data_IF_168432515853
#
_entry.id   IF_168432515853
#
_cell.length_a   1.000
_cell.length_b   1.000
_cell.length_c   1.000
_cell.angle_alpha   90.00
_cell.angle_beta   90.00
_cell.angle_gamma   90.00
#
_symmetry.space_group_name_H-M   'P 1'
#
loop_
_entity.id
_entity.type
_entity.pdbx_description
1 polymer ?
#
# COMPACT_ATOMS: atom_id res chain seq x y z
N UNK A 1 -47.32 17.41 -19.60
CA UNK A 1 -46.18 17.45 -18.31
C UNK A 1 -45.00 16.60 -18.48
N UNK A 2 -44.06 16.79 -18.66
CA UNK A 2 -42.58 16.62 -18.36
C UNK A 2 -42.04 16.04 -17.51
N UNK A 3 -41.81 14.24 -17.06
CA UNK A 3 -41.01 13.71 -16.38
C UNK A 3 -40.36 14.13 -16.25
N UNK A 4 -38.91 14.32 -16.07
CA UNK A 4 -37.72 14.22 -16.24
C UNK A 4 -36.71 13.59 -14.72
N UNK A 5 -36.73 12.09 -15.27
CA UNK A 5 -36.15 11.10 -14.20
C UNK A 5 -34.88 10.44 -14.86
N UNK A 6 -33.87 11.24 -15.25
CA UNK A 6 -32.99 10.82 -15.69
C UNK A 6 -31.67 11.62 -15.11
N UNK A 7 -31.15 11.45 -13.84
CA UNK A 7 -30.22 12.19 -13.31
C UNK A 7 -29.04 11.58 -12.15
N UNK A 8 -29.77 9.71 -11.67
CA UNK A 8 -29.24 10.03 -10.41
C UNK A 8 -28.23 8.48 -10.73
N UNK A 9 -28.34 7.70 -12.16
CA UNK A 9 -28.14 6.40 -12.06
C UNK A 9 -25.93 6.56 -12.98
N UNK A 10 -26.09 7.53 -14.06
CA UNK A 10 -25.65 7.95 -15.03
C UNK A 10 -24.16 8.97 -13.55
N UNK A 11 -24.14 9.49 -13.00
CA UNK A 11 -23.62 10.26 -11.86
C UNK A 11 -22.95 8.85 -10.94
N UNK A 12 -23.46 8.16 -10.22
CA UNK A 12 -23.53 6.87 -9.23
C UNK A 12 -22.30 6.39 -9.77
N UNK A 13 -22.57 5.61 -11.63
CA UNK A 13 -21.62 4.81 -12.41
C UNK A 13 -19.95 5.45 -12.94
N UNK A 14 -20.14 6.73 -12.83
CA UNK A 14 -18.65 7.67 -12.88
C UNK A 14 -18.37 7.91 -12.04
N UNK A 15 -19.08 7.67 -10.79
CA UNK A 15 -18.22 8.34 -8.99
C UNK A 15 -17.46 6.71 -8.62
N UNK A 16 -18.22 5.59 -9.05
CA UNK A 16 -17.44 4.58 -8.36
C UNK A 16 -16.34 4.38 -9.68
N UNK A 17 -16.43 4.28 -11.25
CA UNK A 17 -15.71 4.14 -11.70
C UNK A 17 -14.04 4.60 -11.42
N UNK A 18 -14.03 6.09 -10.89
CA UNK A 18 -13.18 6.50 -10.71
C UNK A 18 -12.50 6.77 -9.07
N UNK A 19 -13.25 6.05 -8.23
CA UNK A 19 -13.02 5.48 -7.39
C UNK A 19 -11.77 3.97 -7.13
N UNK A 20 -12.52 2.95 -8.15
CA UNK A 20 -12.05 2.03 -8.63
C UNK A 20 -10.15 2.53 -9.26
N UNK A 21 -10.24 3.55 -10.14
CA UNK A 21 -9.31 4.06 -11.14
C UNK A 21 -7.57 4.47 -10.09
N UNK A 22 -8.54 5.38 -8.66
CA UNK A 22 -7.56 5.84 -7.58
C UNK A 22 -6.99 4.99 -7.02
N UNK A 23 -7.74 3.66 -6.92
CA UNK A 23 -7.40 2.42 -5.94
C UNK A 23 -6.31 1.79 -6.84
N UNK A 24 -6.57 1.90 -8.30
CA UNK A 24 -5.44 1.19 -9.21
C UNK A 24 -3.96 2.37 -9.45
N UNK A 25 -4.03 3.45 -9.38
CA UNK A 25 -3.49 4.41 -9.17
C UNK A 25 -2.09 4.26 -8.57
N UNK A 26 -2.81 4.18 -7.12
CA UNK A 26 -1.91 4.10 -5.85
C UNK A 26 -1.15 2.79 -5.43
N UNK A 27 -1.77 1.29 -6.38
CA UNK A 27 -1.34 0.46 -6.38
C UNK A 27 -0.04 0.08 -6.94
N UNK A 28 -0.63 0.95 -8.26
CA UNK A 28 0.59 1.28 -9.59
C UNK A 28 2.57 2.13 -8.45
N UNK A 29 1.47 3.02 -8.24
CA UNK A 29 2.46 3.61 -7.33
C UNK A 29 3.24 3.30 -6.57
N UNK A 30 2.66 2.49 -5.41
CA UNK A 30 3.47 1.55 -4.76
C UNK A 30 4.14 0.23 -5.29
N UNK A 31 3.60 -0.07 -6.15
CA UNK A 31 4.22 -0.94 -7.32
C UNK A 31 5.77 -0.28 -7.53
N UNK A 32 5.78 0.42 -8.25
CA UNK A 32 7.04 1.12 -9.26
C UNK A 32 7.70 1.77 -7.82
N UNK A 33 7.49 2.50 -6.99
CA UNK A 33 8.33 2.53 -5.61
C UNK A 33 9.39 2.06 -5.08
N UNK A 34 8.44 0.48 -4.85
CA UNK A 34 9.56 -0.75 -4.52
C UNK A 34 10.57 -0.77 -5.73
N UNK A 35 10.19 -0.97 -6.64
CA UNK A 35 10.60 -1.57 -7.90
C UNK A 35 12.57 -0.25 -8.07
N UNK A 36 11.58 0.53 -7.43
CA UNK A 36 12.78 1.58 -7.79
C UNK A 36 13.88 1.54 -6.95
N UNK A 37 13.27 1.62 -5.54
CA UNK A 37 14.45 1.82 -4.06
C UNK A 37 15.21 0.47 -4.26
N UNK A 38 14.10 -0.99 -4.34
CA UNK A 38 14.54 -2.82 -3.88
C UNK A 38 14.59 -3.20 -4.88
N UNK A 39 14.56 -2.86 -6.23
CA UNK A 39 15.16 -4.13 -6.88
C UNK A 39 16.12 -4.48 -7.20
N UNK A 40 17.18 -3.12 -7.13
CA UNK A 40 18.59 -3.69 -6.96
C UNK A 40 19.20 -4.88 -5.91
N UNK A 41 18.63 -5.18 -4.86
CA UNK A 41 18.40 -5.95 -3.93
C UNK A 41 17.49 -7.04 -3.90
N UNK A 42 17.63 -7.02 -5.40
CA UNK A 42 16.21 -8.27 -5.71
C UNK A 42 14.88 -8.56 -5.50
N UNK A 43 14.34 -7.14 -4.95
CA UNK A 43 13.06 -7.07 -4.61
C UNK A 43 11.95 -6.86 -5.63
N UNK A 44 11.29 -7.44 -6.07
CA UNK A 44 10.26 -6.76 -7.45
C UNK A 44 8.92 -6.70 -6.78
N UNK A 45 8.05 -5.61 -7.42
CA UNK A 45 7.04 -5.88 -6.87
C UNK A 45 6.05 -5.61 -8.01
N UNK A 46 4.66 -5.76 -8.34
CA UNK A 46 3.65 -5.47 -9.18
C UNK A 46 2.31 -5.79 -8.86
N UNK A 47 1.42 -5.11 -8.94
CA UNK A 47 0.03 -4.89 -9.02
C UNK A 47 -0.85 -5.72 -9.25
N UNK A 48 -1.52 -6.58 -8.22
CA UNK A 48 -2.38 -7.54 -8.62
C UNK A 48 -4.04 -7.41 -9.70
N UNK A 49 -4.21 -7.85 -10.47
CA UNK A 49 -4.98 -7.24 -11.23
C UNK A 49 -6.25 -8.57 -11.08
N UNK A 50 -5.90 -9.24 -10.07
CA UNK A 50 -7.67 -10.30 -10.06
C UNK A 50 -6.97 -10.66 -8.61
N UNK A 51 -7.62 -10.37 -7.59
CA UNK A 51 -7.53 -11.35 -6.67
C UNK A 51 -7.59 -13.09 -6.73
N UNK A 52 -6.40 -13.29 -5.85
CA UNK A 52 -6.59 -15.09 -6.30
C UNK A 52 -5.65 -15.60 -7.65
N UNK A 53 -5.37 -14.31 -8.62
CA UNK A 53 -4.13 -14.76 -9.94
C UNK A 53 -2.86 -15.77 -9.34
N UNK A 54 -2.33 -15.29 -8.39
CA UNK A 54 -1.37 -15.91 -7.73
C UNK A 54 -2.03 -17.03 -6.09
N UNK A 55 -1.73 -17.88 -6.27
CA UNK A 55 -2.04 -19.35 -5.23
C UNK A 55 -2.04 -18.63 -3.90
N UNK A 56 -2.54 -18.71 -3.00
CA UNK A 56 -2.54 -18.14 -2.27
C UNK A 56 -1.77 -16.88 -1.51
N UNK A 57 -2.30 -15.74 -2.56
CA UNK A 57 -1.73 -14.07 -2.32
C UNK A 57 -3.34 -13.59 -2.30
N UNK A 58 -3.28 -12.43 -1.53
CA UNK A 58 -4.46 -12.40 -1.28
C UNK A 58 -4.52 -10.32 -1.36
N UNK A 59 -3.01 -9.95 -1.05
CA UNK A 59 -3.10 -8.58 -0.93
C UNK A 59 -2.84 -8.08 -2.67
N UNK A 60 -3.09 -6.26 -2.16
CA UNK A 60 -3.41 -5.43 -3.77
C UNK A 60 -2.42 -5.75 -4.60
N UNK A 61 -0.83 -5.55 -3.59
CA UNK A 61 0.45 -5.36 -4.44
C UNK A 61 1.09 -7.14 -3.92
N UNK A 62 1.68 -7.65 -5.24
CA UNK A 62 2.66 -8.63 -4.85
C UNK A 62 3.71 -8.36 -4.77
N UNK A 63 4.61 -8.65 -3.90
CA UNK A 63 5.81 -8.47 -3.56
C UNK A 63 7.12 -9.30 -3.62
N UNK A 64 8.06 -9.67 -4.63
CA UNK A 64 8.71 -11.28 -4.16
C UNK A 64 9.98 -10.34 -3.67
N UNK A 65 10.78 -11.20 -2.49
CA UNK A 65 11.60 -10.87 -1.80
C UNK A 65 11.65 -10.17 -0.56
N UNK A 66 10.27 -10.23 -0.17
CA UNK A 66 9.60 -9.82 1.25
C UNK A 66 9.09 -10.48 1.61
N UNK A 67 8.89 -10.71 2.97
CA UNK A 67 7.54 -11.52 3.51
C UNK A 67 6.50 -10.52 4.20
N UNK A 68 5.83 -9.80 3.14
CA UNK A 68 4.86 -8.40 3.27
C UNK A 68 3.92 -8.51 2.04
N UNK A 69 2.74 -8.67 2.88
CA UNK A 69 1.59 -8.39 2.16
C UNK A 69 0.86 -7.07 2.11
N UNK A 70 0.88 -6.22 1.19
CA UNK A 70 0.50 -5.00 1.15
C UNK A 70 -1.20 -4.93 0.82
N UNK A 71 -1.66 -4.33 1.30
CA UNK A 71 -3.04 -3.32 0.84
C UNK A 71 -3.30 -1.90 1.03
N UNK A 72 -4.01 -1.02 -0.24
CA UNK A 72 -3.61 -0.44 -0.63
C UNK A 72 -5.34 0.41 -0.38
N UNK A 73 -5.09 1.54 0.24
CA UNK A 73 -6.67 2.31 0.18
C UNK A 73 -6.34 4.02 -0.01
N UNK A 74 -6.87 4.13 -1.35
CA UNK A 74 -7.39 5.55 -1.38
C UNK A 74 -8.40 6.44 -1.72
N UNK A 75 -8.37 7.06 0.02
CA UNK A 75 -9.82 7.22 0.46
C UNK A 75 -9.21 8.94 1.41
N UNK A 76 -10.53 9.68 1.17
CA UNK A 76 -10.66 11.16 2.27
C UNK A 76 -10.43 10.61 3.33
N UNK A 77 -11.35 10.22 3.73
CA UNK A 77 -11.74 9.89 4.79
C UNK A 77 -11.59 8.26 5.42
N UNK A 78 -10.37 7.72 6.00
CA UNK A 78 -10.61 6.39 6.18
C UNK A 78 -10.50 5.77 7.64
N UNK A 79 -11.08 4.81 8.13
CA UNK A 79 -11.30 3.96 9.38
C UNK A 79 -9.85 2.86 9.13
N UNK A 80 -9.10 3.72 9.59
CA UNK A 80 -7.70 2.83 9.91
C UNK A 80 -7.88 1.60 10.84
N UNK A 81 -8.49 1.11 11.57
CA UNK A 81 -8.88 0.09 11.97
C UNK A 81 -9.33 -0.54 11.70
N UNK A 82 -10.12 -0.62 10.42
CA UNK A 82 -10.96 -1.52 9.85
C UNK A 82 -10.18 -1.42 8.67
N UNK A 83 -9.35 -0.77 8.12
CA UNK A 83 -8.33 -1.51 7.01
C UNK A 83 -7.49 -2.23 7.43
N UNK A 84 -7.08 -1.67 8.80
CA UNK A 84 -5.76 -2.71 8.88
C UNK A 84 -6.23 -4.13 9.05
N UNK A 85 -7.66 -4.37 9.72
CA UNK A 85 -8.31 -5.40 9.97
C UNK A 85 -8.27 -6.31 8.86
N UNK A 86 -8.71 -5.53 7.66
CA UNK A 86 -8.19 -6.44 6.39
C UNK A 86 -7.40 -6.80 6.21
N UNK A 87 -6.08 -5.79 6.37
CA UNK A 87 -4.62 -5.98 5.99
C UNK A 87 -4.01 -7.33 6.26
N UNK A 88 -4.62 -7.07 8.02
CA UNK A 88 -4.20 -8.01 8.73
C UNK A 88 -4.38 -9.70 8.26
N UNK A 89 -5.72 -9.84 8.18
CA UNK A 89 -6.35 -10.69 8.01
C UNK A 89 -6.08 -11.33 6.32
N UNK A 90 -5.59 -10.70 5.94
CA UNK A 90 -4.98 -10.99 4.51
C UNK A 90 -3.59 -11.27 4.37
N UNK A 91 -2.66 -11.04 5.16
CA UNK A 91 -1.24 -11.26 5.11
C UNK A 91 -0.81 -12.36 5.02
N UNK A 92 -1.66 -13.54 5.85
CA UNK A 92 -1.22 -14.38 5.95
C UNK A 92 0.21 -15.18 6.95
N UNK A 93 0.19 -16.26 6.92
CA UNK A 93 1.19 -16.82 7.56
C UNK A 93 2.64 -16.00 7.30
N UNK A 94 3.82 -15.90 8.22
CA UNK A 94 5.02 -15.57 8.11
C UNK A 94 5.25 -14.27 7.15
N UNK A 95 4.09 -13.20 6.93
CA UNK A 95 3.90 -12.01 6.32
C UNK A 95 3.55 -11.21 7.23
N UNK A 96 4.48 -10.11 7.04
CA UNK A 96 4.11 -8.49 7.82
C UNK A 96 3.01 -7.75 6.81
N UNK A 97 1.95 -7.83 7.69
CA UNK A 97 0.96 -6.70 6.99
C UNK A 97 1.24 -5.26 6.98
N UNK A 98 1.09 -4.41 6.04
CA UNK A 98 1.42 -3.56 5.36
C UNK A 98 0.30 -2.68 4.59
N UNK A 99 -0.21 -1.72 5.52
CA UNK A 99 -1.51 -0.89 5.15
C UNK A 99 -0.44 0.23 4.65
N UNK A 100 -1.18 0.43 3.34
CA UNK A 100 -0.61 1.54 2.71
C UNK A 100 -1.58 2.80 2.57
N UNK A 101 -1.65 3.50 2.95
CA UNK A 101 -3.34 4.80 2.49
C UNK A 101 -2.57 6.23 2.21
N UNK A 102 -3.36 6.23 0.86
CA UNK A 102 -3.33 7.84 0.57
C UNK A 102 -4.94 8.55 0.73
N UNK A 103 -5.05 9.65 0.07
CA UNK A 103 -6.32 11.24 -0.21
C UNK A 103 -5.62 10.79 -1.62
N UNK A 104 -7.03 11.79 -2.18
CA UNK A 104 -6.60 12.10 -3.15
C UNK A 104 -5.56 13.43 -3.59
N UNK A 105 -5.38 13.12 -4.89
CA UNK A 105 -3.92 14.09 -4.82
C UNK A 105 -2.64 14.31 -4.18
N UNK A 106 -2.78 13.58 -3.02
CA UNK A 106 -1.63 12.88 -2.37
C UNK A 106 -0.69 12.66 -3.13
N UNK A 107 0.48 12.82 -3.54
CA UNK A 107 1.78 11.66 -3.91
C UNK A 107 2.82 11.13 -3.02
N UNK A 108 2.71 11.46 -1.60
CA UNK A 108 3.16 10.61 -0.76
C UNK A 108 2.53 9.79 0.36
N UNK A 109 2.14 8.73 0.27
CA UNK A 109 1.16 7.46 1.04
C UNK A 109 2.12 7.86 2.65
N UNK A 110 0.97 7.37 3.26
CA UNK A 110 1.53 6.91 4.58
C UNK A 110 1.37 5.60 4.73
N UNK A 111 2.08 4.44 5.75
CA UNK A 111 1.66 3.37 6.19
C UNK A 111 1.30 3.35 7.77
N UNK A 112 0.77 2.10 7.60
CA UNK A 112 0.32 1.37 8.88
C UNK A 112 1.24 0.31 8.99
N UNK A 113 1.67 -0.35 9.99
CA UNK A 113 2.66 -1.47 10.38
C UNK A 113 1.75 -1.54 12.07
N UNK A 114 2.43 -3.00 12.49
CA UNK A 114 2.68 -3.09 13.66
C UNK A 114 3.65 -2.40 14.45
N UNK A 115 3.08 -1.80 15.47
CA UNK A 115 4.77 -1.11 16.10
C UNK A 115 5.82 -2.02 16.55
N UNK A 116 5.33 -3.52 17.09
CA UNK A 116 6.51 -4.69 17.25
C UNK A 116 7.50 -4.70 15.78
N UNK A 117 6.96 -4.82 14.15
CA UNK A 117 7.40 -4.93 13.53
C UNK A 117 7.91 -3.78 12.96
N UNK A 118 7.81 -2.97 13.54
CA UNK A 118 8.62 -1.34 13.39
C UNK A 118 10.10 -1.45 14.15
N UNK A 119 9.80 -1.70 15.15
CA UNK A 119 11.01 -1.89 16.25
C UNK A 119 12.13 -2.99 15.85
N UNK A 120 11.17 -4.13 15.24
CA UNK A 120 12.06 -5.27 14.76
C UNK A 120 12.91 -4.19 12.98
N UNK A 121 12.24 -4.07 12.64
CA UNK A 121 12.81 -2.85 11.46
C UNK A 121 13.96 -1.93 12.00
N UNK A 122 14.07 -0.98 13.01
CA UNK A 122 14.61 -0.29 13.90
C UNK A 122 15.85 -1.05 14.21
N UNK A 123 15.75 -1.97 15.15
CA UNK A 123 16.58 -3.32 14.88
C UNK A 123 17.51 -3.59 13.94
N UNK A 124 17.29 -4.20 12.81
CA UNK A 124 17.86 -4.24 11.26
C UNK A 124 18.55 -2.95 11.11
N UNK A 125 17.60 -1.79 10.94
CA UNK A 125 18.43 -1.07 10.49
C UNK A 125 19.47 -0.21 11.26
N UNK A 126 19.60 -0.86 13.01
CA UNK A 126 20.53 -0.34 13.89
C UNK A 126 22.06 -1.26 13.53
N UNK A 127 21.44 -2.55 13.18
CA UNK A 127 22.37 -3.38 12.92
C UNK A 127 23.40 -2.89 11.52
N UNK A 128 22.48 -2.52 10.96
CA UNK A 128 23.19 -1.69 9.41
C UNK A 128 23.62 -0.72 9.28
N UNK A 129 24.29 0.26 10.39
CA UNK A 129 24.65 0.91 10.40
C UNK A 129 23.63 2.46 10.57
N UNK A 130 22.73 2.23 10.83
CA UNK A 130 21.91 3.53 10.31
C UNK A 130 22.14 4.47 11.51
N UNK A 131 22.26 4.55 12.87
CA UNK A 131 22.69 5.31 14.04
C UNK A 131 23.88 5.79 13.36
N UNK A 132 24.43 5.49 12.98
CA UNK A 132 26.02 6.00 12.56
C UNK A 132 26.30 7.03 11.22
N UNK A 133 24.74 6.55 10.37
CA UNK A 133 24.56 7.65 9.45
C UNK A 133 24.00 9.40 10.00
N UNK A 134 22.85 8.42 10.83
CA UNK A 134 22.53 9.99 11.94
C UNK A 134 23.05 10.88 12.23
N UNK A 135 24.48 10.22 13.19
CA UNK A 135 25.14 11.08 13.97
C UNK A 135 26.38 11.75 12.97
N UNK A 136 26.36 11.14 11.30
CA UNK A 136 26.93 11.92 10.37
C UNK A 136 26.67 13.22 9.88
N UNK A 137 24.97 13.43 10.45
CA UNK A 137 24.30 14.43 9.90
C UNK A 137 23.77 14.40 8.27
N UNK A 138 23.89 13.03 8.02
CA UNK A 138 22.80 12.33 6.97
C UNK A 138 21.59 12.51 7.10
N UNK A 139 20.79 13.10 6.59
CA UNK A 139 19.13 12.92 6.63
C UNK A 139 18.72 12.00 5.90
N UNK A 140 19.18 11.69 4.69
CA UNK A 140 18.76 10.01 3.97
C UNK A 140 19.28 8.64 4.34
N UNK A 141 18.47 7.94 4.65
CA UNK A 141 18.50 6.75 5.72
C UNK A 141 19.67 5.76 4.53
N UNK A 142 19.05 6.05 2.95
CA UNK A 142 20.14 5.57 2.08
C UNK A 142 20.52 6.55 1.25
#
# INVERSE_FOLDING_TARGET
MRLSSGGTTANMSTKLSSRKEKGKRLERLIAQRINDVLGGYGVTAKRMIMSGAIAGWKGDVFVDGLPVSIEAKNQEKINIWECWDQAESQAGLGKMAVLVFSRNFNKDPLTVIRFEDLLTLFELAIQAGWVSHIRKGRRTIL
#
